data_IF_755194798676
#
_entry.id   IF_755194798676
#
_cell.length_a   1.000
_cell.length_b   1.000
_cell.length_c   1.000
_cell.angle_alpha   90.00
_cell.angle_beta   90.00
_cell.angle_gamma   90.00
#
_symmetry.space_group_name_H-M   'P 1'
#
loop_
_entity.id
_entity.type
_entity.pdbx_description
1 polymer ?
#
# COMPACT_ATOMS: atom_id res chain seq x y z
N UNK A 1 26.58 -7.52 -1.13
CA UNK A 1 26.22 -6.40 -1.65
C UNK A 1 26.31 -5.12 -0.93
N UNK A 2 26.11 -3.94 -1.43
CA UNK A 2 25.94 -2.92 -0.73
C UNK A 2 25.11 -2.23 -0.61
N UNK A 3 24.63 -1.74 0.39
CA UNK A 3 22.88 -1.36 0.66
C UNK A 3 22.62 -0.18 -0.45
N UNK A 4 23.69 0.62 -1.08
CA UNK A 4 23.37 1.59 -2.20
C UNK A 4 23.28 0.66 -3.45
N UNK A 5 23.98 0.01 -3.93
CA UNK A 5 23.57 -1.21 -4.70
C UNK A 5 22.23 -1.65 -4.69
N UNK A 6 21.60 -1.95 -3.76
CA UNK A 6 20.37 -3.05 -3.07
C UNK A 6 19.22 -1.84 -3.67
N UNK A 7 19.65 -0.76 -3.05
CA UNK A 7 18.62 0.49 -3.16
C UNK A 7 18.59 0.64 -4.57
N UNK A 8 19.33 1.09 -5.55
CA UNK A 8 19.75 1.34 -6.60
C UNK A 8 18.44 -0.30 -7.77
N UNK A 9 19.06 -0.92 -6.82
CA UNK A 9 17.97 -2.50 -7.99
C UNK A 9 16.65 -2.27 -7.82
N UNK A 10 16.31 -2.05 -6.57
CA UNK A 10 15.31 -1.53 -6.13
C UNK A 10 14.34 -0.77 -6.92
N UNK A 11 15.24 0.86 -7.02
CA UNK A 11 14.24 1.72 -7.94
C UNK A 11 14.20 1.30 -8.99
N UNK A 12 14.97 0.60 -9.63
CA UNK A 12 14.83 -0.31 -11.32
C UNK A 12 13.77 -0.68 -11.54
N UNK A 13 13.55 -2.10 -10.17
CA UNK A 13 12.51 -2.40 -10.18
C UNK A 13 11.32 -1.94 -10.55
N UNK A 14 11.11 -1.06 -9.38
CA UNK A 14 9.82 -0.21 -8.98
C UNK A 14 9.33 0.64 -10.25
N UNK A 15 10.46 1.62 -11.23
CA UNK A 15 10.11 2.21 -12.16
C UNK A 15 9.87 1.36 -13.33
N UNK A 16 10.15 0.30 -13.29
CA UNK A 16 9.79 -0.77 -14.35
C UNK A 16 8.21 -1.52 -13.78
N UNK A 17 7.99 -1.63 -12.76
CA UNK A 17 6.93 -2.33 -12.43
C UNK A 17 5.51 -0.69 -12.81
N UNK A 18 5.76 0.56 -12.78
CA UNK A 18 5.79 1.34 -12.61
C UNK A 18 4.73 1.62 -14.08
N UNK A 19 5.74 1.57 -14.86
CA UNK A 19 5.94 1.21 -16.56
C UNK A 19 4.98 0.60 -17.11
N UNK A 20 5.03 -0.71 -16.40
CA UNK A 20 4.39 -1.89 -16.66
C UNK A 20 2.66 -1.77 -16.92
N UNK A 21 2.63 -1.10 -15.65
CA UNK A 21 0.88 -0.71 -14.98
C UNK A 21 0.30 0.07 -15.49
N UNK A 22 1.18 1.32 -15.80
CA UNK A 22 0.56 2.17 -17.06
C UNK A 22 0.65 1.50 -18.43
N UNK A 23 1.01 1.11 -18.83
CA UNK A 23 0.54 0.38 -20.56
C UNK A 23 -1.03 -0.28 -20.05
N UNK A 24 -0.29 -1.71 -18.98
CA UNK A 24 -1.67 -2.33 -18.89
C UNK A 24 -2.85 -1.63 -18.34
N UNK A 25 -3.08 -0.63 -17.95
CA UNK A 25 -4.31 0.21 -17.58
C UNK A 25 -5.26 0.95 -18.78
N UNK A 26 -3.88 1.30 -19.41
CA UNK A 26 -4.51 2.11 -20.57
C UNK A 26 -4.50 1.62 -21.65
N UNK A 27 -4.60 0.08 -22.00
CA UNK A 27 -4.93 -1.12 -22.05
C UNK A 27 -6.36 -1.71 -22.21
N UNK A 28 -6.61 -1.70 -20.57
CA UNK A 28 -8.05 -2.38 -20.36
C UNK A 28 -9.15 -0.79 -20.47
N UNK A 29 -8.38 0.42 -20.27
CA UNK A 29 -9.15 1.49 -20.38
C UNK A 29 -9.70 1.81 -22.15
N UNK A 30 -8.70 1.10 -22.86
CA UNK A 30 -9.49 1.02 -24.35
C UNK A 30 -9.72 0.24 -24.44
N UNK A 31 -9.62 -0.61 -24.21
CA UNK A 31 -11.05 -2.15 -24.32
C UNK A 31 -12.38 -1.70 -23.45
N UNK A 32 -12.39 -1.29 -22.04
CA UNK A 32 -13.59 -0.78 -21.81
C UNK A 32 -14.63 0.41 -22.62
N UNK A 33 -13.56 1.40 -22.98
CA UNK A 33 -14.49 2.82 -24.03
C UNK A 33 -14.68 1.90 -25.59
N UNK A 34 -14.29 0.66 -25.86
CA UNK A 34 -14.56 0.33 -27.49
C UNK A 34 -15.75 -0.46 -27.06
N UNK A 35 -15.80 -1.00 -26.25
CA UNK A 35 -16.93 -2.04 -25.50
C UNK A 35 -18.26 -1.48 -24.90
N UNK A 36 -18.38 -0.29 -24.33
CA UNK A 36 -19.17 0.53 -23.98
C UNK A 36 -19.48 1.93 -24.26
N UNK A 37 -18.68 2.20 -25.83
CA UNK A 37 -18.83 3.38 -26.39
C UNK A 37 -18.63 4.62 -25.34
N UNK A 38 -17.81 4.88 -24.69
CA UNK A 38 -17.56 5.38 -24.15
C UNK A 38 -16.12 6.28 -23.98
N UNK A 39 -15.46 7.49 -22.84
CA UNK A 39 -14.61 7.60 -22.89
C UNK A 39 -13.66 7.04 -22.03
N UNK A 40 -12.14 6.47 -22.52
CA UNK A 40 -11.29 5.60 -21.53
C UNK A 40 -11.60 5.84 -19.45
N UNK A 41 -12.09 7.36 -19.82
CA UNK A 41 -11.66 7.86 -18.36
C UNK A 41 -13.04 7.23 -17.11
N UNK A 42 -13.93 6.86 -17.72
CA UNK A 42 -14.85 6.93 -17.02
C UNK A 42 -15.08 5.86 -17.15
N UNK A 43 -14.17 4.74 -16.99
CA UNK A 43 -13.85 3.18 -16.52
C UNK A 43 -14.18 3.43 -14.37
N UNK A 44 -14.92 2.58 -14.81
CA UNK A 44 -15.35 2.62 -13.21
C UNK A 44 -14.27 2.01 -12.31
N UNK A 45 -14.06 2.86 -11.08
CA UNK A 45 -13.11 2.67 -10.21
C UNK A 45 -12.79 1.29 -9.37
N UNK A 46 -13.86 0.94 -9.40
CA UNK A 46 -14.03 -0.71 -8.83
C UNK A 46 -13.30 -2.13 -10.10
N UNK A 47 -13.43 -1.06 -11.01
CA UNK A 47 -12.89 -2.10 -12.51
C UNK A 47 -11.03 -1.74 -12.35
N UNK A 48 -10.90 -0.70 -11.60
CA UNK A 48 -8.97 -0.36 -12.03
C UNK A 48 -8.67 -0.94 -10.85
N UNK A 49 -9.36 -1.51 -9.83
CA UNK A 49 -8.78 -1.99 -7.81
C UNK A 49 -8.37 -3.21 -8.64
N UNK A 50 -8.21 -4.01 -9.06
CA UNK A 50 -7.79 -5.43 -9.28
C UNK A 50 -6.82 -5.43 -10.15
N UNK A 51 -6.78 -4.63 -11.44
CA UNK A 51 -5.41 -4.37 -12.21
C UNK A 51 -4.35 -3.59 -11.28
N UNK A 52 -4.94 -2.86 -10.21
CA UNK A 52 -4.06 -2.02 -9.42
C UNK A 52 -2.97 -3.21 -8.23
N UNK A 53 -4.19 -3.84 -8.00
CA UNK A 53 -3.85 -4.70 -6.85
C UNK A 53 -2.67 -6.01 -7.76
N UNK A 54 -2.79 -6.11 -9.18
CA UNK A 54 -2.00 -7.37 -9.27
C UNK A 54 -0.74 -7.07 -10.68
N UNK A 55 -0.83 -5.70 -11.14
CA UNK A 55 0.32 -4.91 -11.90
C UNK A 55 0.99 -3.80 -11.21
N UNK A 56 0.48 -3.30 -10.00
CA UNK A 56 1.32 -2.41 -9.15
C UNK A 56 1.88 -2.89 -7.86
N UNK A 57 0.86 -3.43 -7.52
CA UNK A 57 1.09 -3.73 -5.80
C UNK A 57 1.78 -5.20 -5.49
N UNK A 58 1.42 -6.00 -6.56
CA UNK A 58 2.06 -7.43 -6.46
C UNK A 58 3.49 -7.54 -6.91
N UNK A 59 3.58 -6.21 -8.00
CA UNK A 59 5.35 -5.86 -8.32
C UNK A 59 5.75 -5.19 -7.54
N UNK A 60 5.52 -4.00 -6.79
CA UNK A 60 5.69 -3.75 -5.35
C UNK A 60 6.29 -4.61 -4.07
N UNK A 61 5.70 -5.73 -4.14
CA UNK A 61 5.82 -6.51 -3.31
C UNK A 61 7.01 -7.42 -3.76
N UNK A 62 6.92 -7.71 -4.88
CA UNK A 62 8.31 -8.51 -5.42
C UNK A 62 9.17 -7.98 -5.13
N UNK A 63 9.24 -6.32 -5.87
CA UNK A 63 10.49 -5.35 -5.20
C UNK A 63 10.82 -5.57 -4.47
N UNK A 64 10.36 -5.79 -3.22
CA UNK A 64 10.75 -5.55 -1.72
C UNK A 64 11.14 -7.06 -1.51
N UNK A 65 11.35 -7.93 -2.75
CA UNK A 65 11.74 -9.48 -2.59
C UNK A 65 10.68 -10.45 -1.82
N UNK A 66 8.97 -10.09 -1.93
CA UNK A 66 7.86 -10.66 -0.75
C UNK A 66 7.20 -11.30 -2.52
N UNK A 67 6.91 -12.55 -2.14
CA UNK A 67 6.46 -13.50 -3.34
C UNK A 67 4.57 -13.05 -3.18
N UNK A 68 4.00 -12.05 -3.89
CA UNK A 68 3.06 -12.42 -3.47
C UNK A 68 1.56 -13.43 -4.06
N UNK A 69 2.42 -14.34 -4.68
CA UNK A 69 1.68 -15.37 -5.53
C UNK A 69 1.74 -16.90 -4.24
N UNK A 70 2.93 -16.94 -2.95
CA UNK A 70 2.89 -17.24 -2.14
C UNK A 70 2.47 -17.12 -1.16
N UNK A 71 1.36 -18.06 -0.77
CA UNK A 71 0.62 -17.60 0.60
C UNK A 71 1.42 -17.86 2.17
N UNK A 72 2.38 -18.57 1.92
CA UNK A 72 2.98 -18.31 2.95
C UNK A 72 3.95 -16.98 3.59
N UNK A 73 3.97 -16.19 2.70
CA UNK A 73 4.44 -14.99 2.24
C UNK A 73 3.19 -13.53 2.47
N UNK A 74 2.67 -14.07 1.68
CA UNK A 74 1.68 -13.10 1.57
C UNK A 74 0.18 -12.92 1.27
N UNK A 75 -0.42 -12.91 1.91
CA UNK A 75 -2.12 -13.65 2.33
C UNK A 75 -2.80 -11.97 1.70
N UNK A 76 -3.46 -12.51 0.46
CA UNK A 76 -4.58 -11.44 0.29
C UNK A 76 -5.85 -11.76 0.53
N UNK A 77 -6.59 -10.80 0.81
CA UNK A 77 -7.96 -10.57 1.54
C UNK A 77 -7.84 -11.09 2.72
N UNK A 78 -6.82 -11.39 3.62
CA UNK A 78 -6.92 -11.91 5.18
C UNK A 78 -7.67 -11.45 5.59
N UNK A 79 -8.31 -12.22 6.91
CA UNK A 79 -9.22 -12.22 7.47
C UNK A 79 -8.88 -11.76 8.60
N UNK A 80 -9.74 -10.79 9.65
CA UNK A 80 -9.27 -9.99 10.89
C UNK A 80 -10.45 -9.85 11.51
N UNK A 81 -10.75 -9.26 12.51
CA UNK A 81 -11.73 -9.21 13.84
C UNK A 81 -11.40 -7.66 14.03
N UNK A 82 -12.77 -6.78 14.25
CA UNK A 82 -12.43 -5.53 15.09
C UNK A 82 -12.74 -6.36 16.67
N UNK A 83 -11.87 -5.56 17.32
CA UNK A 83 -12.29 -5.41 19.13
C UNK A 83 -14.07 -5.53 19.43
N UNK A 84 -14.76 -5.37 17.84
CA UNK A 84 -16.10 -5.35 18.35
C UNK A 84 -16.77 -6.62 17.99
N UNK A 85 -15.72 -7.50 17.45
CA UNK A 85 -16.17 -8.53 16.37
C UNK A 85 -16.46 -8.68 15.18
N UNK A 86 -16.17 -7.01 14.41
CA UNK A 86 -16.88 -7.25 12.83
C UNK A 86 -15.72 -7.42 11.87
N UNK A 87 -16.03 -8.32 10.88
CA UNK A 87 -15.21 -8.91 10.01
C UNK A 87 -14.37 -7.64 9.34
N UNK A 88 -13.00 -7.96 9.36
CA UNK A 88 -12.53 -6.95 8.41
C UNK A 88 -11.62 -7.71 7.70
N UNK A 89 -11.15 -7.45 6.11
CA UNK A 89 -10.48 -7.96 5.10
C UNK A 89 -9.36 -6.50 4.70
N UNK A 90 -7.93 -7.43 5.13
CA UNK A 90 -6.96 -6.72 4.60
C UNK A 90 -6.30 -7.09 3.34
N UNK A 91 -6.28 -6.26 2.50
CA UNK A 91 -6.63 -6.17 0.75
C UNK A 91 -4.60 -7.53 0.49
N UNK A 92 -3.71 -7.02 1.60
CA UNK A 92 -2.51 -8.13 1.44
C UNK A 92 -1.88 -8.22 3.21
N UNK A 93 -1.44 -9.10 3.67
CA UNK A 93 -0.83 -9.24 5.20
C UNK A 93 0.35 -10.24 4.83
N UNK A 94 1.11 -9.33 4.60
CA UNK A 94 2.97 -9.98 4.79
C UNK A 94 3.25 -10.76 6.08
N UNK A 95 3.71 -11.72 5.89
CA UNK A 95 4.05 -12.77 7.34
C UNK A 95 5.51 -13.30 7.03
N UNK A 96 6.21 -12.99 8.03
CA UNK A 96 7.68 -13.18 7.96
C UNK A 96 7.58 -14.55 7.93
N UNK A 97 8.15 -15.70 7.11
CA UNK A 97 8.66 -16.65 7.37
C UNK A 97 9.27 -17.34 8.21
N UNK A 98 9.70 -17.21 8.81
CA UNK A 98 11.26 -16.99 10.02
C UNK A 98 10.61 -17.09 11.16
N UNK A 99 9.50 -15.89 11.43
CA UNK A 99 8.43 -15.71 12.35
C UNK A 99 7.90 -16.44 12.66
N UNK A 100 6.93 -16.65 11.46
CA UNK A 100 5.69 -16.51 11.37
C UNK A 100 4.10 -15.89 11.96
N UNK A 101 4.53 -14.43 11.78
CA UNK A 101 4.23 -13.01 12.64
C UNK A 101 3.83 -12.31 11.03
N UNK A 102 2.47 -12.03 11.12
CA UNK A 102 2.24 -10.35 10.46
C UNK A 102 3.86 -9.29 10.82
N UNK A 103 3.78 -8.90 9.14
CA UNK A 103 4.82 -8.01 9.38
C UNK A 103 5.07 -6.79 8.40
N UNK A 104 3.77 -6.85 7.52
CA UNK A 104 3.49 -5.98 6.72
C UNK A 104 1.86 -5.96 6.12
N UNK A 105 1.58 -4.74 6.85
CA UNK A 105 0.02 -4.78 5.77
C UNK A 105 -0.18 -3.93 4.68
N UNK A 106 -0.95 -4.48 3.59
CA UNK A 106 -0.81 -2.92 2.45
C UNK A 106 -2.57 -3.11 1.96
N UNK A 107 -3.11 -1.99 2.06
CA UNK A 107 -4.17 -1.64 1.51
C UNK A 107 -4.27 -0.92 0.17
N UNK A 108 -4.82 -1.86 -0.80
CA UNK A 108 -4.63 -1.46 -2.38
C UNK A 108 -6.01 -0.28 -2.49
N UNK A 109 -5.91 0.87 -3.22
CA UNK A 109 -6.83 1.46 -3.65
C UNK A 109 -6.87 2.06 -5.32
N UNK A 110 -7.62 2.32 -5.94
CA UNK A 110 -7.75 2.57 -7.42
C UNK A 110 -6.86 3.71 -7.77
N UNK A 111 -5.81 3.64 -8.63
CA UNK A 111 -5.09 4.48 -8.82
C UNK A 111 -5.10 6.17 -9.05
N UNK A 112 -6.46 6.25 -9.71
CA UNK A 112 -6.94 7.61 -10.19
C UNK A 112 -7.51 8.06 -8.67
N UNK A 113 -7.57 6.97 -7.30
CA UNK A 113 -8.52 7.88 -5.79
C UNK A 113 -7.65 9.14 -5.93
N UNK A 114 -7.94 10.19 -5.57
CA UNK A 114 -7.86 11.50 -5.62
C UNK A 114 -6.81 11.24 -4.16
N UNK A 115 -4.90 11.53 -3.83
CA UNK A 115 -4.46 11.53 -3.41
C UNK A 115 -4.89 11.97 -2.44
N UNK A 116 -4.97 11.57 -0.95
CA UNK A 116 -4.82 12.38 0.03
C UNK A 116 -3.83 13.46 0.27
N UNK A 117 -5.18 14.25 0.74
CA UNK A 117 -4.31 15.97 0.85
C UNK A 117 -2.76 15.91 1.93
N UNK A 118 -1.84 16.87 0.82
CA UNK A 118 -0.70 16.95 1.55
C UNK A 118 -0.99 16.63 2.93
N UNK A 119 -0.31 15.98 4.09
CA UNK A 119 -0.19 16.77 5.35
C UNK A 119 0.52 17.92 5.35
N UNK A 120 -0.13 18.70 6.65
CA UNK A 120 -0.31 19.99 7.10
C UNK A 120 1.28 19.63 8.11
N UNK A 121 2.70 19.92 7.45
CA UNK A 121 3.90 20.06 8.10
C UNK A 121 5.08 20.19 7.40
N UNK A 122 5.98 20.35 8.26
CA UNK A 122 7.57 19.56 7.76
C UNK A 122 7.30 18.35 6.79
N UNK A 123 7.95 18.70 5.38
CA UNK A 123 8.46 17.40 4.51
C UNK A 123 9.36 16.61 5.65
N UNK A 124 9.19 15.37 5.93
CA UNK A 124 10.03 14.58 6.48
C UNK A 124 11.11 13.69 5.70
N UNK A 125 12.12 13.79 5.66
CA UNK A 125 13.25 13.06 4.73
C UNK A 125 12.69 11.38 4.83
N UNK A 126 12.83 10.44 3.92
CA UNK A 126 12.05 9.33 4.08
C UNK A 126 13.52 8.35 5.03
N UNK A 127 14.54 9.09 5.33
CA UNK A 127 15.12 8.43 6.66
C UNK A 127 14.44 8.87 8.19
N UNK A 128 13.61 10.05 8.43
CA UNK A 128 13.01 10.37 9.38
C UNK A 128 11.93 9.48 9.50
N UNK A 129 11.40 9.48 8.29
CA UNK A 129 9.64 8.34 7.78
C UNK A 129 9.96 7.07 9.13
N UNK A 130 10.73 6.29 8.40
CA UNK A 130 11.39 5.05 9.16
C UNK A 130 11.68 5.31 10.53
N UNK A 131 11.84 5.96 11.17
CA UNK A 131 12.07 6.86 12.59
C UNK A 131 10.71 6.91 13.25
N UNK A 132 9.91 7.98 12.44
CA UNK A 132 8.52 7.91 13.17
C UNK A 132 7.90 6.48 13.24
N UNK A 133 8.08 6.19 11.99
CA UNK A 133 7.00 4.77 12.49
C UNK A 133 7.65 3.92 13.18
N UNK A 134 8.65 3.75 13.83
CA UNK A 134 8.95 2.98 14.95
C UNK A 134 8.30 3.65 16.21
N UNK A 135 8.69 5.28 16.39
CA UNK A 135 8.23 5.96 17.63
C UNK A 135 7.14 5.92 17.39
N UNK A 136 5.96 5.55 16.01
CA UNK A 136 4.50 5.63 16.55
C UNK A 136 4.08 3.82 17.35
N UNK A 137 4.75 3.06 16.60
CA UNK A 137 5.09 1.52 17.45
C UNK A 137 4.94 1.58 18.44
N UNK A 138 6.02 2.02 19.15
CA UNK A 138 6.31 1.94 20.16
C UNK A 138 5.53 2.61 21.55
N UNK A 139 5.02 4.30 20.94
CA UNK A 139 4.32 4.98 21.49
C UNK A 139 2.81 3.76 21.67
N UNK A 140 2.49 2.94 20.68
CA UNK A 140 1.55 1.98 20.91
C UNK A 140 1.50 1.03 21.45
N UNK A 141 2.57 0.64 22.02
CA UNK A 141 3.17 -0.82 23.22
C UNK A 141 3.07 0.19 24.54
N UNK A 142 3.76 1.66 24.34
CA UNK A 142 3.56 2.25 25.77
C UNK A 142 2.59 3.21 25.94
N UNK A 143 1.55 2.94 26.89
CA UNK A 143 0.43 3.74 27.02
C UNK A 143 0.43 5.06 27.52
N UNK A 144 1.51 5.13 28.20
CA UNK A 144 2.11 6.25 29.31
C UNK A 144 2.44 7.00 27.87
N UNK A 145 3.10 6.89 27.08
CA UNK A 145 3.18 8.01 25.80
C UNK A 145 1.96 8.28 25.23
N UNK A 146 1.23 9.16 25.80
CA UNK A 146 0.00 9.01 24.90
C UNK A 146 -0.55 10.01 23.47
N UNK A 147 1.15 10.09 23.42
CA UNK A 147 1.15 10.88 21.60
C UNK A 147 2.39 10.79 21.21
N UNK A 148 2.35 9.61 20.03
CA UNK A 148 3.23 9.96 18.51
C UNK A 148 2.94 10.53 17.90
N UNK A 149 3.74 11.94 17.80
CA UNK A 149 3.09 12.94 16.86
C UNK A 149 2.99 12.40 14.98
N UNK A 150 3.28 10.95 14.89
CA UNK A 150 2.49 10.71 13.76
C UNK A 150 1.24 9.85 14.12
N UNK A 151 0.73 9.52 14.78
CA UNK A 151 -0.49 9.40 15.55
C UNK A 151 -1.50 10.30 15.68
N UNK A 152 -1.12 11.44 16.11
CA UNK A 152 -1.46 12.70 16.17
C UNK A 152 -1.81 13.44 14.79
N UNK A 153 -0.97 13.55 13.78
CA UNK A 153 -1.03 13.92 12.41
C UNK A 153 -1.52 13.18 11.69
N UNK A 154 -1.76 11.68 11.79
CA UNK A 154 -2.55 10.44 11.01
C UNK A 154 -3.57 10.20 11.69
N UNK A 155 -4.08 10.93 12.90
CA UNK A 155 -5.54 10.84 13.46
C UNK A 155 -6.30 11.99 13.17
N UNK A 156 -5.73 12.95 13.17
CA UNK A 156 -6.60 14.40 12.41
C UNK A 156 -6.55 13.68 10.68
N UNK A 157 -5.85 13.04 10.01
CA UNK A 157 -6.57 12.67 8.58
C UNK A 157 -7.34 11.51 8.93
N UNK A 158 -6.98 10.42 9.56
CA UNK A 158 -8.69 9.53 9.50
C UNK A 158 -9.89 10.03 10.43
N UNK A 159 -9.49 10.93 11.50
CA UNK A 159 -10.66 11.78 11.71
C UNK A 159 -11.49 12.63 10.22
N UNK A 160 -11.16 13.36 9.32
CA UNK A 160 -11.47 13.82 8.45
C UNK A 160 -12.13 13.13 7.73
N UNK A 161 -11.43 11.32 7.73
CA UNK A 161 -12.34 10.25 7.13
C UNK A 161 -13.48 9.98 7.35
N UNK A 162 -14.06 10.64 8.28
CA UNK A 162 -15.31 10.06 8.56
C UNK A 162 -16.66 10.45 8.33
#
# INVERSE_FOLDING_TARGET
MTAVAEAGAFAERLRAGMQEFRRVEAQLRSQYAVAEGAAPESMPLDMLERPTRRFLIDHFLRALDWDADDPGEVIEEARARSAGNDRLYLDYLGVSPMARAPVLIVEAKGFDVSRPRRARGRELDAKDMARLICDAVFALKDTSQQRSGIIAEWSEYLADLR
#
